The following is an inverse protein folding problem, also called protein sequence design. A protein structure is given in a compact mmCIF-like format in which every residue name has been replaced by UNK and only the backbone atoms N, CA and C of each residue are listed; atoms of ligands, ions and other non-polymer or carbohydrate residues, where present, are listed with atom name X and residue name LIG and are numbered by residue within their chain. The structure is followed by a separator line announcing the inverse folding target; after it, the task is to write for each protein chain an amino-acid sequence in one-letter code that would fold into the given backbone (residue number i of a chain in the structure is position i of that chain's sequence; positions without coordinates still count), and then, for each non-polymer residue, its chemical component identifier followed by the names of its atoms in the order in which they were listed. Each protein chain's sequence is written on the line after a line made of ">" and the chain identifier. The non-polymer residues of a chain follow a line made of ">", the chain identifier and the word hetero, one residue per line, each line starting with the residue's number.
data_IF_724484517436
#
_entry.id   IF_724484517436
#
_cell.length_a   1.000
_cell.length_b   1.000
_cell.length_c   1.000
_cell.angle_alpha   90.00
_cell.angle_beta   90.00
_cell.angle_gamma   90.00
#
_symmetry.space_group_name_H-M   'P 1'
#
loop_
_entity.id
_entity.type
_entity.pdbx_description
1 polymer ?
#
# COMPACT_ATOMS: atom_id res chain seq x y z
N UNK A 1 -3.20 29.45 -3.42
CA UNK A 1 -2.64 30.99 -2.93
C UNK A 1 -1.56 31.38 -2.69
N UNK A 2 -0.58 31.76 -3.68
CA UNK A 2 0.85 32.30 -3.63
C UNK A 2 1.29 33.20 -3.06
N UNK A 3 1.97 33.29 -2.12
CA UNK A 3 3.09 34.27 -1.37
C UNK A 3 4.26 34.41 -1.91
N UNK A 4 4.63 35.30 -2.95
CA UNK A 4 5.73 35.49 -3.59
C UNK A 4 7.01 36.25 -2.19
N UNK A 5 7.78 34.91 -2.46
CA UNK A 5 9.42 35.64 -1.54
C UNK A 5 10.26 35.82 -2.31
N UNK A 6 11.29 37.00 -2.63
CA UNK A 6 12.53 37.28 -4.11
C UNK A 6 13.53 35.90 -3.32
N UNK A 7 13.60 34.74 -3.80
CA UNK A 7 14.30 33.34 -3.99
C UNK A 7 14.05 31.88 -4.70
N UNK A 8 12.89 32.34 -5.30
CA UNK A 8 12.18 31.40 -5.42
C UNK A 8 12.62 29.90 -6.19
N UNK A 9 13.39 28.96 -5.20
CA UNK A 9 13.36 27.60 -5.17
C UNK A 9 11.81 26.92 -4.89
N UNK A 10 11.15 26.86 -5.80
CA UNK A 10 9.84 26.31 -6.24
C UNK A 10 10.32 25.08 -5.72
N UNK A 11 10.20 24.46 -4.62
CA UNK A 11 10.31 22.92 -3.57
C UNK A 11 8.77 22.66 -4.50
N UNK A 12 8.72 21.54 -5.29
CA UNK A 12 7.71 21.05 -5.65
C UNK A 12 8.02 20.02 -4.96
N UNK A 13 6.66 19.53 -3.74
CA UNK A 13 6.85 17.84 -3.08
C UNK A 13 6.25 17.12 -3.47
N UNK A 14 7.06 16.20 -4.72
CA UNK A 14 7.00 15.31 -5.40
C UNK A 14 6.06 14.04 -4.24
N UNK A 15 4.98 14.50 -3.86
CA UNK A 15 3.82 13.76 -2.92
C UNK A 15 3.50 12.18 -3.91
N UNK A 16 3.66 11.83 -4.73
CA UNK A 16 3.32 10.48 -5.62
C UNK A 16 3.60 9.34 -4.85
N UNK A 17 1.97 8.98 -4.95
CA UNK A 17 1.19 7.71 -4.35
C UNK A 17 2.46 6.49 -4.73
N UNK A 18 2.80 6.79 -6.24
CA UNK A 18 3.73 6.01 -7.01
C UNK A 18 4.73 6.86 -8.16
N UNK A 19 5.43 5.83 -8.07
CA UNK A 19 6.74 6.00 -8.78
C UNK A 19 6.35 6.17 -10.26
N UNK A 20 7.84 6.87 -11.20
CA UNK A 20 7.78 6.75 -13.00
C UNK A 20 7.23 5.25 -13.32
N UNK A 21 8.24 4.10 -12.69
CA UNK A 21 8.81 3.29 -13.11
C UNK A 21 7.45 2.11 -12.63
N UNK A 22 6.66 2.77 -11.80
CA UNK A 22 5.43 1.92 -11.57
C UNK A 22 5.34 1.06 -9.72
N UNK A 23 6.83 1.52 -9.56
CA UNK A 23 6.96 0.87 -7.78
C UNK A 23 5.98 1.93 -6.98
N UNK A 24 5.33 1.21 -5.77
CA UNK A 24 4.70 1.57 -5.06
C UNK A 24 4.96 0.49 -3.84
N UNK A 25 4.43 1.33 -2.32
CA UNK A 25 4.18 0.97 -1.24
C UNK A 25 3.03 1.33 -0.21
N UNK A 26 2.75 0.10 0.63
CA UNK A 26 1.62 0.52 1.39
C UNK A 26 1.46 -0.29 2.74
N UNK A 27 -0.22 -0.56 3.05
CA UNK A 27 -0.63 -1.22 3.85
C UNK A 27 -2.03 -1.71 3.29
N UNK A 28 -1.74 -3.15 3.23
CA UNK A 28 -2.70 -3.86 2.47
C UNK A 28 -3.66 -4.04 3.68
N UNK A 29 -3.42 -4.68 4.96
CA UNK A 29 -4.24 -4.56 5.95
C UNK A 29 -3.86 -3.48 7.01
N UNK A 30 -4.45 -3.16 8.06
CA UNK A 30 -4.20 -3.08 9.84
C UNK A 30 -4.16 -3.66 11.04
N UNK A 31 -3.73 -4.34 11.81
CA UNK A 31 -4.00 -4.82 12.42
C UNK A 31 -4.89 -3.96 14.03
N UNK A 32 -5.92 -4.89 14.10
CA UNK A 32 -6.58 -4.42 15.18
C UNK A 32 -7.83 -3.46 14.48
N UNK A 33 -7.84 -2.98 13.61
CA UNK A 33 -8.66 -1.96 13.02
C UNK A 33 -10.24 -3.07 12.37
N UNK A 34 -11.19 -2.18 12.88
CA UNK A 34 -12.39 -3.10 12.51
C UNK A 34 -12.84 -2.64 10.63
N UNK A 35 -13.01 -3.65 9.86
CA UNK A 35 -13.47 -3.18 8.01
C UNK A 35 -14.78 -3.43 8.16
N UNK A 36 -15.54 -2.98 7.25
CA UNK A 36 -16.51 -2.28 6.60
C UNK A 36 -17.50 -3.73 6.57
N UNK A 37 -16.95 -5.05 6.47
CA UNK A 37 -17.45 -6.46 6.64
C UNK A 37 -17.38 -6.67 8.45
N UNK A 38 -17.37 -6.15 9.33
CA UNK A 38 -16.73 -6.56 10.53
C UNK A 38 -15.62 -7.35 11.01
N UNK A 39 -15.14 -7.58 10.09
CA UNK A 39 -13.69 -8.30 10.69
C UNK A 39 -12.73 -7.44 11.31
N UNK A 40 -11.88 -8.11 11.77
CA UNK A 40 -10.69 -7.53 12.45
C UNK A 40 -8.95 -8.55 12.22
N UNK A 41 -8.28 -8.06 11.29
CA UNK A 41 -7.58 -9.19 10.95
C UNK A 41 -6.46 -8.64 12.38
N UNK A 42 -6.22 -9.82 12.87
CA UNK A 42 -4.97 -9.87 14.32
C UNK A 42 -4.03 -10.00 14.07
N UNK A 43 -2.59 -9.27 15.01
CA UNK A 43 -1.45 -9.57 14.37
C UNK A 43 -1.11 -11.06 14.26
N UNK A 44 -0.11 -11.70 13.32
CA UNK A 44 0.35 -12.87 13.56
C UNK A 44 -0.63 -13.77 11.74
N UNK A 45 -1.84 -13.41 11.59
CA UNK A 45 -2.59 -13.79 11.14
C UNK A 45 -2.17 -14.29 9.42
N UNK A 46 -1.41 -13.38 8.92
CA UNK A 46 -0.54 -13.84 7.62
C UNK A 46 0.31 -14.45 7.56
N UNK A 47 1.33 -14.59 8.85
CA UNK A 47 2.32 -15.26 9.38
C UNK A 47 3.00 -16.72 8.70
N UNK A 48 1.99 -17.61 8.49
CA UNK A 48 1.69 -18.77 8.03
C UNK A 48 1.55 -19.06 6.39
N UNK A 49 0.83 -17.84 6.04
CA UNK A 49 0.49 -17.83 4.68
C UNK A 49 1.72 -17.26 3.48
N UNK A 50 2.62 -16.04 4.09
CA UNK A 50 4.03 -15.52 4.08
C UNK A 50 4.68 -16.03 3.54
N UNK A 51 5.14 -17.69 4.89
CA UNK A 51 6.28 -18.40 4.77
C UNK A 51 5.54 -19.62 3.60
N UNK A 52 4.25 -19.83 2.92
CA UNK A 52 3.63 -20.96 2.61
C UNK A 52 3.84 -19.88 0.75
N UNK A 53 3.32 -18.86 1.05
CA UNK A 53 3.10 -18.21 -0.12
C UNK A 53 3.94 -16.51 -0.47
N UNK A 54 5.39 -16.46 -0.52
CA UNK A 54 6.30 -15.47 -0.45
C UNK A 54 5.93 -14.40 -1.53
N UNK A 55 6.36 -13.17 -1.59
CA UNK A 55 5.60 -12.41 -2.53
C UNK A 55 5.49 -11.94 -3.45
N UNK A 56 6.57 -12.76 -4.44
CA UNK A 56 5.68 -13.02 -5.81
C UNK A 56 4.57 -13.70 -6.33
N UNK A 57 4.93 -14.92 -5.82
CA UNK A 57 3.40 -15.63 -5.43
C UNK A 57 1.82 -15.16 -5.06
N UNK A 58 1.80 -14.32 -4.43
CA UNK A 58 0.63 -13.51 -3.86
C UNK A 58 0.39 -12.47 -5.08
N UNK A 59 -0.51 -12.91 -5.93
CA UNK A 59 -1.25 -12.02 -6.36
C UNK A 59 -1.30 -10.32 -6.63
N UNK A 60 -0.81 -9.60 -7.25
CA UNK A 60 -1.68 -8.43 -7.64
C UNK A 60 -2.38 -8.09 -8.92
N UNK A 61 -3.74 -7.68 -8.28
CA UNK A 61 -4.79 -7.59 -8.79
C UNK A 61 -5.30 -6.14 -8.81
N UNK A 62 -6.35 -6.36 -9.84
CA UNK A 62 -7.18 -4.96 -9.95
C UNK A 62 -8.57 -5.40 -9.43
N UNK A 63 -9.42 -4.86 -8.78
CA UNK A 63 -11.14 -4.67 -8.20
C UNK A 63 -10.86 -6.26 -7.85
N UNK A 64 -10.12 -7.14 -6.80
CA UNK A 64 -10.03 -8.41 -7.03
C UNK A 64 -10.59 -8.88 -8.48
N UNK A 65 -10.87 -8.52 -9.64
CA UNK A 65 -10.85 -9.55 -11.05
C UNK A 65 -9.40 -10.52 -11.18
N UNK A 66 -9.91 -12.25 -10.70
CA UNK A 66 -8.99 -12.79 -11.65
C UNK A 66 -8.55 -12.64 -12.84
N UNK A 67 -9.08 -11.99 -14.04
CA UNK A 67 -8.77 -11.49 -15.27
C UNK A 67 -8.10 -10.19 -15.54
N UNK A 68 -7.72 -9.81 -14.74
CA UNK A 68 -7.13 -8.15 -14.30
C UNK A 68 -5.53 -8.50 -13.32
N UNK A 69 -4.36 -9.23 -13.64
CA UNK A 69 -3.47 -9.15 -13.28
C UNK A 69 -2.72 -7.68 -13.64
N UNK A 70 -2.46 -6.97 -12.66
CA UNK A 70 -1.40 -5.55 -12.89
C UNK A 70 -0.41 -5.21 -12.52
N UNK A 71 0.28 -6.43 -12.02
CA UNK A 71 1.71 -6.31 -11.05
C UNK A 71 2.53 -7.63 -10.88
N UNK A 72 3.12 -7.19 -9.57
CA UNK A 72 4.17 -8.71 -8.98
C UNK A 72 4.43 -7.72 -7.31
N UNK A 73 3.96 -8.11 -6.40
CA UNK A 73 4.52 -7.95 -5.39
C UNK A 73 6.23 -8.44 -4.94
N UNK A 74 6.97 -7.74 -4.68
CA UNK A 74 8.17 -7.74 -4.07
C UNK A 74 8.18 -7.63 -3.01
N UNK A 75 7.89 -7.23 -1.78
CA UNK A 75 7.90 -7.21 -0.36
C UNK A 75 6.62 -7.37 -0.02
N UNK A 76 6.39 -8.66 1.41
CA UNK A 76 5.33 -8.56 2.38
C UNK A 76 5.78 -9.20 3.35
N UNK A 77 5.51 -8.08 4.68
CA UNK A 77 5.55 -8.25 5.80
C UNK A 77 4.89 -7.85 6.73
N UNK A 78 4.35 -8.56 7.76
CA UNK A 78 3.57 -7.78 9.09
C UNK A 78 4.55 -7.28 9.62
N UNK A 79 4.07 -6.44 9.66
CA UNK A 79 4.89 -5.30 11.40
C UNK A 79 3.72 -4.86 12.24
N UNK A 80 4.27 -4.17 13.64
CA UNK A 80 3.12 -3.76 14.69
C UNK A 80 2.02 -2.92 14.34
N UNK A 81 2.20 -2.43 12.92
CA UNK A 81 0.94 -1.98 12.32
C UNK A 81 -0.14 -2.61 11.55
N UNK A 82 0.53 -3.43 10.73
CA UNK A 82 -0.29 -4.49 9.80
C UNK A 82 0.69 -5.12 8.57
N UNK A 83 -0.39 -5.43 7.74
CA UNK A 83 0.89 -5.77 6.54
C UNK A 83 1.07 -4.76 5.32
N UNK A 84 2.32 -4.68 6.07
CA UNK A 84 3.12 -3.72 4.98
C UNK A 84 3.61 -4.64 3.37
N UNK A 85 3.42 -4.08 2.40
CA UNK A 85 3.77 -4.07 0.84
C UNK A 85 4.53 -3.20 -0.22
N UNK A 86 5.34 -3.70 -0.89
CA UNK A 86 5.90 -3.29 -1.67
C UNK A 86 5.76 -3.65 -3.05
N UNK A 87 5.56 -3.35 -4.08
CA UNK A 87 5.49 -4.23 -5.23
C UNK A 87 5.62 -3.07 -7.09
N UNK A 88 5.59 -3.37 -7.82
CA UNK A 88 5.36 -2.77 -9.48
C UNK A 88 4.42 -3.47 -9.94
N UNK A 89 3.89 -2.30 -10.42
CA UNK A 89 3.30 -2.69 -12.17
C UNK A 89 3.70 -2.90 -12.95
N UNK A 90 2.87 -3.77 -14.01
CA UNK A 90 3.47 -4.18 -15.07
C UNK A 90 3.29 -3.17 -16.53
N UNK A 91 3.91 -2.38 -16.50
CA UNK A 91 3.82 -0.82 -17.13
C UNK A 91 3.56 -1.58 -18.98
N UNK A 92 4.40 -2.50 -18.97
CA UNK A 92 4.30 -2.99 -20.80
C UNK A 92 2.93 -3.90 -21.15
N UNK A 93 1.72 -3.79 -19.94
CA UNK A 93 0.60 -4.03 -20.43
C UNK A 93 -0.57 -3.26 -19.77
N UNK A 94 -1.78 -3.15 -21.03
CA UNK A 94 -2.79 -2.32 -21.28
C UNK A 94 -2.89 -1.58 -19.65
N UNK A 95 -3.65 -2.57 -18.74
CA UNK A 95 -4.28 -2.95 -17.79
C UNK A 95 -3.25 -1.54 -16.67
N UNK A 96 -2.01 -2.66 -16.22
CA UNK A 96 -0.62 -1.65 -15.39
C UNK A 96 -0.47 -0.36 -15.95
N UNK A 97 -0.50 0.33 -17.37
CA UNK A 97 -0.66 1.60 -17.67
C UNK A 97 -1.80 2.43 -17.08
N UNK A 98 -3.10 1.87 -17.34
CA UNK A 98 -4.21 2.40 -16.78
C UNK A 98 -4.18 2.44 -15.69
N UNK A 99 -3.86 1.67 -15.09
CA UNK A 99 -3.99 1.29 -13.12
C UNK A 99 -2.52 2.76 -12.62
N UNK A 100 -1.49 2.19 -13.51
CA UNK A 100 -0.32 3.48 -12.90
C UNK A 100 -1.06 5.09 -13.07
N UNK A 101 -1.94 4.87 -14.06
CA UNK A 101 -2.42 6.63 -14.51
C UNK A 101 -3.12 7.01 -13.69
N UNK A 102 -4.51 6.12 -13.24
CA UNK A 102 -5.06 6.08 -12.21
C UNK A 102 -4.84 6.48 -10.71
N UNK A 103 -3.58 5.71 -10.61
CA UNK A 103 -2.84 6.17 -8.85
C UNK A 103 -2.29 7.26 -8.99
N UNK A 104 -1.65 7.80 -10.35
CA UNK A 104 -1.14 9.28 -10.20
C UNK A 104 -1.37 10.34 -10.56
N UNK A 105 -2.79 10.05 -10.68
CA UNK A 105 -4.25 11.10 -10.79
C UNK A 105 -4.72 11.10 -9.18
N UNK A 106 -4.73 9.73 -8.39
CA UNK A 106 -5.07 10.03 -6.87
C UNK A 106 -6.30 9.46 -7.26
N UNK A 107 -7.05 8.77 -8.36
CA UNK A 107 -8.61 8.19 -8.56
C UNK A 107 -8.27 6.48 -8.27
N UNK A 108 -7.36 5.85 -7.90
CA UNK A 108 -6.99 4.66 -7.57
C UNK A 108 -5.77 4.89 -6.05
N UNK A 109 -6.52 4.42 -5.16
CA UNK A 109 -5.30 4.80 -3.52
C UNK A 109 -5.54 3.50 -2.66
N UNK A 110 -6.41 2.84 -2.93
CA UNK A 110 -7.22 1.89 -1.92
C UNK A 110 -5.78 0.42 -2.55
N UNK A 111 -5.87 -0.16 -1.06
CA UNK A 111 -5.75 -1.61 -1.08
C UNK A 111 -6.41 -2.62 -0.19
N UNK A 112 -7.04 -3.70 -1.31
CA UNK A 112 -7.95 -4.93 -0.10
C UNK A 112 -7.00 -5.96 -0.47
N UNK A 113 -7.52 -6.91 0.47
CA UNK A 113 -6.85 -8.05 0.77
C UNK A 113 -7.57 -9.18 0.08
N UNK A 114 -7.35 -10.27 -0.68
CA UNK A 114 -8.41 -11.35 -0.97
C UNK A 114 -7.39 -12.83 0.00
N UNK A 115 -8.21 -13.70 0.24
CA UNK A 115 -7.77 -14.40 1.11
C UNK A 115 -9.05 -15.49 1.89
N UNK A 116 -8.40 -16.33 2.20
CA UNK A 116 -9.21 -17.68 2.80
C UNK A 116 -8.83 -17.27 4.26
N UNK A 117 -10.36 -17.42 5.40
CA UNK A 117 -10.35 -17.51 6.62
C UNK A 117 -9.36 -19.17 7.04
N UNK A 118 -8.51 -19.10 7.79
CA UNK A 118 -8.36 -20.57 8.34
C UNK A 118 -8.38 -20.55 9.73
N UNK A 119 -8.68 -19.58 10.62
CA UNK A 119 -8.47 -19.79 11.65
C UNK A 119 -9.50 -18.08 12.20
N UNK A 120 -10.64 -18.08 13.02
CA UNK A 120 -11.28 -17.02 13.83
C UNK A 120 -11.91 -17.05 14.47
N UNK A 121 -12.01 -16.11 15.66
CA UNK A 121 -13.30 -16.50 16.54
C UNK A 121 -14.26 -14.68 16.45
N UNK A 122 -15.54 -15.05 17.35
CA UNK A 122 -16.50 -14.29 17.38
C UNK A 122 -16.09 -13.69 18.65
N UNK A 123 -15.93 -11.91 19.07
CA UNK A 123 -15.90 -11.02 20.28
C UNK A 123 -17.47 -10.67 19.54
N UNK A 124 -18.12 -11.23 20.79
CA UNK A 124 -19.75 -11.03 20.77
C UNK A 124 -19.54 -9.67 21.75
N UNK A 125 -19.04 -9.39 22.65
CA UNK A 125 -19.68 -8.16 22.82
C UNK A 125 -19.17 -6.78 21.82
N UNK A 126 -18.17 -6.91 20.75
CA UNK A 126 -18.35 -6.06 20.00
C UNK A 126 -18.74 -6.20 18.14
N UNK A 127 -19.17 -7.25 18.53
CA UNK A 127 -19.66 -8.45 16.86
C UNK A 127 -19.21 -7.96 15.80
N UNK A 128 -17.83 -8.42 16.30
CA UNK A 128 -16.41 -8.74 15.11
C UNK A 128 -16.02 -9.84 15.24
N UNK A 129 -15.87 -10.57 13.61
CA UNK A 129 -14.74 -11.78 13.46
C UNK A 129 -13.36 -11.36 13.69
N UNK A 130 -13.25 -11.67 14.86
CA UNK A 130 -11.76 -11.63 14.65
C UNK A 130 -10.70 -12.70 13.88
N UNK A 131 -9.70 -12.27 12.70
CA UNK A 131 -9.17 -13.21 11.72
C UNK A 131 -7.94 -13.34 12.70
N UNK A 132 -7.39 -14.52 13.06
CA UNK A 132 -6.61 -15.36 13.93
C UNK A 132 -5.69 -16.09 13.01
N UNK A 133 -5.88 -16.21 11.84
CA UNK A 133 -5.38 -16.78 10.78
C UNK A 133 -5.84 -17.14 9.28
N UNK A 134 -5.16 -16.40 8.33
CA UNK A 134 -5.92 -16.50 6.90
C UNK A 134 -4.83 -16.75 6.43
N UNK A 135 -4.89 -17.08 4.92
CA UNK A 135 -4.29 -17.99 3.84
C UNK A 135 -4.36 -16.88 2.43
N UNK A 136 -3.49 -15.86 2.39
CA UNK A 136 -3.63 -14.58 1.60
C UNK A 136 -3.36 -15.38 0.34
N UNK A 137 -4.47 -15.02 -0.16
CA UNK A 137 -4.45 -15.42 -2.32
C UNK A 137 -3.87 -13.96 -2.98
N UNK A 138 -4.42 -13.04 -2.96
CA UNK A 138 -4.19 -11.67 -3.20
C UNK A 138 -4.43 -10.79 -2.59
N UNK A 139 -3.87 -9.23 -3.38
CA UNK A 139 -4.12 -8.19 -3.04
C UNK A 139 -4.66 -6.86 -4.16
N UNK A 140 -5.63 -6.71 -3.83
CA UNK A 140 -6.22 -5.95 -4.68
C UNK A 140 -5.68 -4.47 -5.06
N UNK A 141 -5.08 -3.42 -5.92
CA UNK A 141 -5.65 -1.92 -6.07
C UNK A 141 -7.10 -2.16 -6.17
N UNK A 142 -7.68 -1.10 -5.46
CA UNK A 142 -9.32 -0.59 -5.40
C UNK A 142 -9.51 0.57 -5.09
N UNK A 143 -10.75 0.84 -5.93
CA UNK A 143 -11.29 2.19 -5.50
C UNK A 143 -11.59 2.23 -4.58
N UNK A 144 -12.84 1.33 -3.59
CA UNK A 144 -13.21 1.04 -2.05
C UNK A 144 -12.70 -0.21 -1.72
N UNK A 145 -11.65 -0.33 -0.82
CA UNK A 145 -11.58 -1.21 0.02
C UNK A 145 -12.42 -1.22 1.13
N UNK A 146 -12.49 -2.89 1.38
CA UNK A 146 -13.20 -3.15 2.54
C UNK A 146 -12.50 -2.22 4.36
N UNK A 147 -11.27 -1.85 4.32
CA UNK A 147 -10.57 -1.04 5.29
C UNK A 147 -10.11 0.05 4.78
N UNK A 148 -11.15 1.12 4.88
CA UNK A 148 -10.26 2.49 4.18
C UNK A 148 -8.86 2.92 4.64
N UNK A 149 -8.38 2.82 5.67
CA UNK A 149 -7.26 2.79 6.23
C UNK A 149 -6.03 2.15 5.50
N UNK A 150 -6.67 1.28 4.61
CA UNK A 150 -5.25 0.44 3.95
C UNK A 150 -5.03 0.92 2.71
N UNK A 151 -4.76 1.78 2.34
CA UNK A 151 -4.17 2.39 1.27
C UNK A 151 -1.77 2.64 0.74
N UNK A 152 -1.99 2.76 -0.42
CA UNK A 152 -0.84 3.00 -0.67
C UNK A 152 -0.33 4.26 0.07
N UNK A 153 0.88 4.09 0.43
CA UNK A 153 1.51 5.41 1.09
C UNK A 153 2.37 5.49 0.09
N UNK A 154 2.57 7.49 0.12
CA UNK A 154 3.55 7.33 -1.14
C UNK A 154 5.05 7.23 -1.29
N UNK A 155 5.59 6.51 -2.29
CA UNK A 155 7.06 6.51 -2.00
C UNK A 155 7.45 7.68 -1.53
N UNK A 156 8.41 8.14 -0.79
CA UNK A 156 9.42 8.95 -0.22
C UNK A 156 10.27 9.00 -1.24
N UNK A 157 10.35 9.32 -2.44
CA UNK A 157 11.22 10.23 -3.42
C UNK A 157 12.10 10.09 -2.38
N UNK A 158 13.67 10.26 -3.10
CA UNK A 158 15.17 10.44 -2.60
C UNK A 158 15.25 12.01 -2.15
N UNK A 159 14.13 12.75 -2.62
CA UNK A 159 14.18 13.98 -2.58
C UNK A 159 14.36 14.74 -1.02
N UNK A 160 13.96 13.85 -0.46
CA UNK A 160 13.74 14.54 1.72
C UNK A 160 15.26 14.44 1.74
N UNK A 161 16.02 13.29 1.46
CA UNK A 161 17.49 13.12 2.07
C UNK A 161 18.31 14.17 1.46
N UNK A 162 18.14 14.28 0.30
CA UNK A 162 18.92 15.54 -0.60
C UNK A 162 18.63 16.63 -0.03
N UNK A 163 17.44 16.79 0.39
CA UNK A 163 16.95 18.63 0.67
C UNK A 163 17.72 18.34 2.28
N UNK A 164 17.70 17.52 3.07
CA UNK A 164 18.41 17.45 4.43
C UNK A 164 20.06 17.39 3.53
N UNK A 165 20.48 16.89 2.98
CA UNK A 165 21.76 17.58 2.62
C UNK A 165 21.97 18.68 2.57
N UNK A 166 21.52 19.07 1.25
CA UNK A 166 21.53 20.78 0.78
C UNK A 166 21.04 21.54 1.22
N UNK A 167 20.32 21.40 2.58
CA UNK A 167 20.51 22.36 4.16
C UNK A 167 21.50 22.24 4.35
N UNK A 168 21.90 21.18 5.01
CA UNK A 168 23.16 21.54 5.80
C UNK A 168 24.55 21.34 5.39
N UNK A 169 25.08 21.51 3.85
CA UNK A 169 25.57 21.88 3.29
C UNK A 169 25.68 23.40 3.01
N UNK A 170 24.40 24.20 2.82
CA UNK A 170 24.39 26.02 2.76
C UNK A 170 24.57 26.39 4.34
N UNK A 171 24.43 25.42 5.64
CA UNK A 171 24.63 25.56 6.71
C UNK A 171 26.21 25.82 6.87
N UNK A 172 27.02 24.98 6.43
CA UNK A 172 28.42 24.78 6.46
C UNK A 172 29.11 26.01 5.60
N UNK A 173 28.67 26.80 4.92
CA UNK A 173 28.75 27.71 4.06
C UNK A 173 28.75 29.08 4.36
N UNK A 174 28.15 29.15 5.76
CA UNK A 174 27.58 30.27 6.63
C UNK A 174 28.42 30.54 7.66
#
# INVERSE_FOLDING_TARGET
>A
MSLATESGLIFEFDTKAISDDGTFAGYASRFGEVDLGRDVVQSGAFTKSLTARPAPRVKMLREHDQREPIGVWTELAEDGNGLRVAGRLVLDTVKGRETHALMKAGALDGLSIGYRTKASRLDKAKGVRLLDEVDLHEISIVTFGMLPSATITSVKSSSFSQLVAAINAARANL
#
